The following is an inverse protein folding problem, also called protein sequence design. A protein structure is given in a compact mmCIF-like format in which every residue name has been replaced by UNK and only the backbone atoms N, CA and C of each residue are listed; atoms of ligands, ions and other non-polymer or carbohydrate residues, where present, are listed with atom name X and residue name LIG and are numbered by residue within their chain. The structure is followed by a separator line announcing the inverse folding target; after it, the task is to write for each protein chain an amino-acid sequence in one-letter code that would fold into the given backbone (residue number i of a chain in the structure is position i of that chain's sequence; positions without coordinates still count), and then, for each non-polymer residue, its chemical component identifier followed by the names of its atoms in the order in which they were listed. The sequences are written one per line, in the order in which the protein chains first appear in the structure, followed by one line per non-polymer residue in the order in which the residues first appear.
data_IF_130252266391
#
_entry.id   IF_130252266391
#
_cell.length_a   1.000
_cell.length_b   1.000
_cell.length_c   1.000
_cell.angle_alpha   90.00
_cell.angle_beta   90.00
_cell.angle_gamma   90.00
#
_symmetry.space_group_name_H-M   'P 1'
#
loop_
_entity.id
_entity.type
_entity.pdbx_description
1 polymer ?
#
# COMPACT_ATOMS: atom_id res chain seq x y z
N UNK A 1 59.61 56.99 4.88
CA UNK A 1 60.14 55.98 5.06
C UNK A 1 59.40 54.83 5.42
N UNK A 2 59.22 54.08 4.46
CA UNK A 2 58.58 52.74 5.08
C UNK A 2 57.23 52.10 4.50
N UNK A 3 57.42 51.41 3.26
CA UNK A 3 56.29 50.64 2.39
C UNK A 3 55.49 49.18 3.37
N UNK A 4 54.37 49.92 2.57
CA UNK A 4 53.41 48.66 3.08
C UNK A 4 52.35 48.39 1.51
N UNK A 5 53.14 48.16 0.32
CA UNK A 5 52.03 47.56 -0.39
C UNK A 5 51.44 46.15 0.08
N UNK A 6 49.88 46.43 0.32
CA UNK A 6 48.94 44.89 0.86
C UNK A 6 48.56 44.89 -0.76
N UNK A 7 48.62 43.64 -1.40
CA UNK A 7 48.61 42.92 -2.66
C UNK A 7 46.84 42.71 -2.15
N UNK A 8 46.66 43.04 -3.82
CA UNK A 8 45.04 42.80 -4.13
C UNK A 8 44.88 41.05 -4.88
N UNK A 9 44.79 40.16 -3.34
CA UNK A 9 44.47 38.98 -3.43
C UNK A 9 42.94 39.29 -4.43
N UNK A 10 42.76 38.71 -4.96
CA UNK A 10 40.95 38.18 -6.22
C UNK A 10 40.34 37.57 -4.79
N UNK A 11 39.41 38.25 -4.40
CA UNK A 11 38.49 37.23 -3.48
C UNK A 11 38.12 36.73 -4.20
N UNK A 12 38.28 35.20 -4.49
CA UNK A 12 37.40 33.70 -5.48
C UNK A 12 36.38 33.80 -4.79
N UNK A 13 35.15 33.50 -5.81
CA UNK A 13 33.80 33.38 -4.49
C UNK A 13 33.56 32.39 -3.69
N UNK A 14 33.54 32.34 -2.58
CA UNK A 14 33.15 31.18 -1.33
C UNK A 14 31.98 30.60 -1.71
N UNK A 15 31.20 31.06 -2.90
CA UNK A 15 29.63 30.52 -3.35
C UNK A 15 29.95 29.21 -3.91
N UNK A 16 31.09 29.33 -4.86
CA UNK A 16 31.12 27.93 -5.82
C UNK A 16 32.05 26.77 -5.17
N UNK A 17 32.31 27.34 -3.82
CA UNK A 17 33.05 26.02 -3.47
C UNK A 17 32.51 25.55 -2.30
N UNK A 18 31.47 25.98 -1.80
CA UNK A 18 30.37 25.32 -1.14
C UNK A 18 29.58 24.47 -1.91
N UNK A 19 28.84 25.25 -3.17
CA UNK A 19 28.35 24.25 -4.11
C UNK A 19 29.04 22.98 -4.23
N UNK A 20 30.03 23.26 -4.90
CA UNK A 20 30.80 22.21 -4.92
C UNK A 20 30.50 20.57 -3.91
N UNK A 21 31.00 21.88 -2.57
CA UNK A 21 31.24 20.74 -1.59
C UNK A 21 30.19 20.18 -1.40
N UNK A 22 28.98 20.63 -1.47
CA UNK A 22 27.52 20.09 -1.38
C UNK A 22 27.25 18.83 -2.43
N UNK A 23 28.08 18.97 -3.61
CA UNK A 23 27.47 18.09 -4.80
C UNK A 23 28.51 17.31 -4.39
N UNK A 24 29.72 17.12 -3.70
CA UNK A 24 30.63 15.86 -3.19
C UNK A 24 29.74 15.09 -2.77
N UNK A 25 29.36 15.87 -1.35
CA UNK A 25 29.00 15.21 -0.07
C UNK A 25 27.66 14.62 -0.85
N UNK A 26 26.79 15.06 -1.66
CA UNK A 26 25.66 14.69 -2.19
C UNK A 26 26.25 13.02 -3.19
N UNK A 27 27.05 13.26 -3.43
CA UNK A 27 27.44 11.96 -4.67
C UNK A 27 28.26 10.94 -3.76
N UNK A 28 28.75 10.99 -2.86
CA UNK A 28 29.03 10.21 -1.23
C UNK A 28 27.72 9.75 -0.98
N UNK A 29 26.99 10.10 -0.67
CA UNK A 29 25.52 9.39 -0.17
C UNK A 29 25.04 8.77 -1.44
N UNK A 30 24.86 9.16 -2.68
CA UNK A 30 24.21 8.29 -3.47
C UNK A 30 25.37 7.17 -3.55
N UNK A 31 26.41 7.32 -4.15
CA UNK A 31 27.29 5.85 -3.84
C UNK A 31 27.33 4.80 -2.23
N UNK A 32 27.18 5.45 -1.85
CA UNK A 32 26.71 4.52 -0.63
C UNK A 32 25.20 4.01 -0.47
N UNK A 33 24.40 4.50 -0.47
CA UNK A 33 22.91 4.74 -0.65
C UNK A 33 23.11 3.14 -1.91
N UNK A 34 23.95 3.04 -2.96
CA UNK A 34 23.77 2.23 -4.15
C UNK A 34 24.61 0.95 -3.73
N UNK A 35 25.56 1.23 -3.42
CA UNK A 35 26.74 0.21 -2.27
C UNK A 35 25.53 -0.65 -1.23
N UNK A 36 25.21 -0.22 -0.36
CA UNK A 36 23.96 -0.62 0.72
C UNK A 36 22.93 -1.46 -0.20
N UNK A 37 22.36 -1.05 -1.20
CA UNK A 37 21.19 -1.52 -2.09
C UNK A 37 21.48 -2.83 -2.47
N UNK A 38 22.76 -2.43 -3.06
CA UNK A 38 22.97 -3.77 -4.34
C UNK A 38 23.76 -5.00 -3.08
N UNK A 39 24.13 -4.58 -1.98
CA UNK A 39 24.95 -5.29 -1.43
C UNK A 39 23.34 -6.55 0.01
N UNK A 40 22.36 -5.35 0.09
CA UNK A 40 21.49 -6.32 0.18
C UNK A 40 20.32 -6.95 -0.82
N UNK A 41 20.46 -6.52 -1.77
CA UNK A 41 19.94 -7.23 -3.08
C UNK A 41 20.47 -8.59 -3.18
N UNK A 42 22.11 -8.67 -3.31
CA UNK A 42 22.59 -9.48 -3.04
C UNK A 42 22.35 -10.83 -2.44
N UNK A 43 22.23 -10.50 -0.93
CA UNK A 43 21.86 -11.29 -0.05
C UNK A 43 20.30 -11.71 -0.38
N UNK A 44 19.40 -10.49 -0.72
CA UNK A 44 18.03 -11.19 -0.74
C UNK A 44 17.91 -12.07 -1.56
N UNK A 45 18.36 -12.28 -3.22
CA UNK A 45 18.47 -12.86 -4.30
C UNK A 45 19.22 -14.09 -3.82
N UNK A 46 20.55 -14.14 -2.93
CA UNK A 46 20.67 -15.80 -2.85
C UNK A 46 20.03 -16.37 -1.86
N UNK A 47 18.89 -15.50 -1.10
CA UNK A 47 18.28 -16.56 -0.11
C UNK A 47 17.29 -17.05 -1.21
N UNK A 48 16.49 -16.25 -2.26
CA UNK A 48 15.31 -17.32 -2.68
C UNK A 48 16.42 -18.04 -3.76
N UNK A 49 17.21 -18.05 -4.17
CA UNK A 49 17.99 -18.70 -5.27
C UNK A 49 18.01 -20.25 -3.88
N UNK A 50 18.50 -20.00 -2.88
CA UNK A 50 18.27 -21.15 -2.26
C UNK A 50 17.20 -21.87 -1.51
N UNK A 51 16.05 -20.97 -1.64
CA UNK A 51 14.85 -21.84 -1.40
C UNK A 51 14.56 -22.31 -2.13
N UNK A 52 14.60 -21.64 -3.69
CA UNK A 52 13.86 -22.51 -4.79
C UNK A 52 15.36 -23.77 -5.25
N UNK A 53 16.38 -24.13 -4.66
CA UNK A 53 17.31 -25.14 -4.85
C UNK A 53 16.98 -26.41 -3.86
N UNK A 54 16.44 -25.59 -2.09
CA UNK A 54 15.79 -26.75 -1.42
C UNK A 54 14.87 -27.42 -1.70
N UNK A 55 13.61 -26.74 -2.62
CA UNK A 55 12.41 -27.28 -3.11
C UNK A 55 13.03 -28.47 -3.79
N UNK A 56 14.41 -28.42 -4.57
CA UNK A 56 14.43 -29.43 -5.72
C UNK A 56 15.65 -30.48 -5.04
N UNK A 57 15.89 -30.50 -3.68
CA UNK A 57 16.48 -31.30 -2.95
C UNK A 57 16.47 -33.06 -2.08
N UNK A 58 16.28 -33.73 -3.11
CA UNK A 58 15.26 -34.81 -2.35
C UNK A 58 16.19 -35.97 -1.44
N UNK A 59 17.55 -35.16 -0.93
CA UNK A 59 18.10 -36.35 -0.12
C UNK A 59 18.66 -35.36 1.32
N UNK A 60 18.46 -34.18 1.74
CA UNK A 60 18.42 -33.74 3.18
C UNK A 60 17.56 -33.10 3.58
N UNK A 61 17.04 -33.54 4.77
CA UNK A 61 16.36 -32.94 6.34
C UNK A 61 16.86 -31.41 6.01
N UNK A 62 16.53 -30.16 5.02
CA UNK A 62 16.55 -29.17 5.32
C UNK A 62 15.31 -28.47 5.97
N UNK A 63 15.39 -27.65 6.97
CA UNK A 63 14.54 -26.85 7.77
C UNK A 63 13.53 -26.22 6.43
N UNK A 64 12.38 -27.10 7.39
CA UNK A 64 11.26 -26.33 6.40
C UNK A 64 10.93 -24.92 5.41
N UNK A 65 10.84 -25.22 4.54
CA UNK A 65 10.51 -24.32 3.41
C UNK A 65 9.64 -22.91 4.46
N UNK A 66 10.54 -21.45 4.23
CA UNK A 66 9.91 -20.04 4.51
C UNK A 66 8.26 -20.65 4.47
N UNK A 67 7.64 -19.86 5.09
CA UNK A 67 6.55 -20.09 4.95
C UNK A 67 5.93 -19.17 3.65
N UNK A 68 4.75 -19.11 2.45
CA UNK A 68 4.61 -18.27 1.98
C UNK A 68 4.58 -16.88 2.15
N UNK A 69 4.47 -15.98 3.16
CA UNK A 69 4.07 -14.86 3.28
C UNK A 69 5.95 -14.42 3.55
N UNK A 70 6.91 -15.18 4.04
CA UNK A 70 7.99 -15.32 4.08
C UNK A 70 8.27 -14.90 2.80
N UNK A 71 8.32 -16.07 1.85
CA UNK A 71 8.79 -15.97 0.69
C UNK A 71 8.51 -14.98 -0.26
N UNK A 72 7.12 -14.58 -0.74
CA UNK A 72 6.86 -12.77 -1.52
C UNK A 72 7.29 -11.68 -0.33
N UNK A 73 7.00 -11.50 1.10
CA UNK A 73 8.22 -11.07 1.71
C UNK A 73 9.70 -10.70 0.95
N UNK A 74 10.45 -11.92 0.64
CA UNK A 74 11.87 -11.34 0.20
C UNK A 74 11.69 -10.95 -1.02
N UNK A 75 10.71 -11.85 -1.86
CA UNK A 75 10.73 -11.13 -3.66
C UNK A 75 10.18 -9.44 -3.41
N UNK A 76 9.10 -9.02 -2.70
CA UNK A 76 8.84 -7.44 -2.44
C UNK A 76 10.42 -7.02 -1.87
N UNK A 77 11.13 -7.37 -1.37
CA UNK A 77 12.41 -6.80 -0.74
C UNK A 77 13.25 -6.66 -1.94
N UNK A 78 13.56 -7.76 -2.57
CA UNK A 78 14.09 -8.04 -3.69
C UNK A 78 14.21 -6.89 -4.58
N UNK A 79 12.52 -6.58 -4.97
CA UNK A 79 11.92 -5.61 -6.02
C UNK A 79 12.29 -4.03 -5.55
N UNK A 80 12.10 -3.82 -3.93
CA UNK A 80 12.35 -2.99 -3.68
C UNK A 80 13.57 -2.18 -3.61
N UNK A 81 14.86 -3.50 -3.55
CA UNK A 81 15.72 -2.37 -3.66
C UNK A 81 16.46 -2.66 -5.04
N UNK A 82 16.01 -3.50 -6.17
CA UNK A 82 16.09 -3.21 -7.12
C UNK A 82 15.52 -2.07 -8.15
N UNK A 83 14.88 -1.64 -6.95
CA UNK A 83 14.23 0.14 -7.58
C UNK A 83 14.25 1.42 -7.35
N UNK A 84 15.12 0.65 -5.94
CA UNK A 84 16.36 1.83 -5.01
C UNK A 84 17.41 2.12 -6.24
N UNK A 85 17.90 0.82 -6.30
CA UNK A 85 19.03 1.07 -7.51
C UNK A 85 18.90 2.03 -9.03
N UNK A 86 17.83 1.16 -9.35
CA UNK A 86 17.15 2.00 -10.75
C UNK A 86 16.95 3.61 -10.83
N UNK A 87 15.91 4.02 -9.38
CA UNK A 87 15.82 5.23 -8.86
C UNK A 87 16.71 6.48 -8.90
N UNK A 88 17.91 5.45 -8.02
CA UNK A 88 19.01 6.54 -7.53
C UNK A 88 20.24 6.91 -8.16
N UNK A 89 19.76 5.80 -9.49
CA UNK A 89 20.90 5.87 -10.48
C UNK A 89 20.85 6.64 -11.27
N UNK A 90 19.51 6.67 -11.63
CA UNK A 90 19.10 7.63 -12.94
C UNK A 90 18.63 9.12 -12.00
N UNK A 91 18.49 9.24 -10.93
CA UNK A 91 18.21 10.91 -10.36
C UNK A 91 19.53 11.58 -10.22
N UNK A 92 19.47 13.06 -10.26
CA UNK A 92 20.59 14.03 -10.09
C UNK A 92 20.88 13.69 -8.33
N UNK A 93 22.28 14.10 -8.22
CA UNK A 93 22.72 13.75 -6.64
C UNK A 93 22.19 14.59 -5.89
N UNK A 94 21.48 15.76 -5.84
CA UNK A 94 20.80 16.61 -4.82
C UNK A 94 19.18 16.38 -4.53
N UNK A 95 18.63 15.48 -6.05
CA UNK A 95 16.96 15.21 -6.19
C UNK A 95 16.89 14.11 -5.36
N UNK A 96 17.98 13.01 -5.56
CA UNK A 96 17.54 11.29 -5.74
C UNK A 96 16.30 10.91 -4.25
N UNK A 97 16.50 11.48 -3.22
CA UNK A 97 15.90 11.66 -2.08
C UNK A 97 14.18 11.90 -2.31
N UNK A 98 13.81 13.06 -2.94
CA UNK A 98 12.64 13.54 -3.56
C UNK A 98 12.24 12.51 -4.66
N UNK A 99 13.00 12.71 -5.55
CA UNK A 99 12.56 11.70 -6.85
C UNK A 99 12.07 9.88 -6.07
N UNK A 100 13.18 9.65 -5.09
CA UNK A 100 12.69 8.07 -4.50
C UNK A 100 11.52 8.52 -3.63
N UNK A 101 11.43 9.05 -3.01
CA UNK A 101 10.32 9.39 -2.00
C UNK A 101 8.80 9.20 -2.78
N UNK A 102 8.87 10.28 -4.28
CA UNK A 102 7.67 10.07 -5.19
C UNK A 102 7.59 9.47 -6.50
N UNK A 103 8.24 8.32 -6.19
CA UNK A 103 8.24 6.90 -6.81
C UNK A 103 7.26 5.86 -6.66
N UNK A 104 5.81 5.67 -7.07
CA UNK A 104 5.11 5.15 -6.73
C UNK A 104 5.47 3.62 -6.56
N UNK A 105 6.28 3.08 -7.61
CA UNK A 105 6.35 1.58 -7.35
C UNK A 105 7.11 1.11 -6.06
N UNK A 106 8.18 1.95 -6.09
CA UNK A 106 9.16 2.19 -4.52
C UNK A 106 8.10 2.17 -3.40
N UNK A 107 7.20 3.40 -3.68
CA UNK A 107 6.28 3.79 -2.09
C UNK A 107 5.73 2.49 -2.03
N UNK A 108 5.41 1.60 -2.76
CA UNK A 108 4.24 0.98 -2.98
C UNK A 108 5.24 -0.30 -2.41
N UNK A 109 5.98 -0.77 -2.73
CA UNK A 109 7.14 -1.94 -2.47
C UNK A 109 7.30 -1.61 -0.68
N UNK A 110 7.60 -0.54 -0.41
CA UNK A 110 7.89 -0.48 0.62
C UNK A 110 6.90 -0.27 1.83
N UNK A 111 5.89 -0.05 1.87
CA UNK A 111 4.51 -0.18 2.70
C UNK A 111 4.20 -1.92 2.76
N UNK A 112 4.41 -2.60 1.42
CA UNK A 112 4.03 -4.43 1.30
C UNK A 112 5.16 -4.83 1.98
N UNK A 113 6.51 -4.56 2.16
CA UNK A 113 7.31 -5.20 2.83
C UNK A 113 7.11 -5.15 4.33
N UNK A 114 6.82 -3.80 4.83
CA UNK A 114 6.68 -3.20 6.30
C UNK A 114 5.12 -3.88 6.48
N UNK A 115 4.20 -4.01 5.77
CA UNK A 115 3.12 -4.95 6.01
C UNK A 115 2.97 -6.63 6.39
N UNK A 116 3.81 -6.98 5.09
CA UNK A 116 4.66 -8.26 5.23
C UNK A 116 4.85 -8.63 6.74
N UNK A 117 5.91 -8.11 7.02
CA UNK A 117 6.86 -8.19 8.23
C UNK A 117 6.28 -8.00 9.61
N UNK A 118 5.02 -6.94 9.69
CA UNK A 118 4.23 -7.30 10.78
C UNK A 118 3.06 -8.07 11.08
N UNK A 119 2.55 -8.49 9.33
CA UNK A 119 1.92 -10.32 9.25
C UNK A 119 2.47 -11.09 10.54
N UNK A 120 4.04 -11.09 9.66
CA UNK A 120 4.44 -12.47 10.22
C UNK A 120 5.01 -12.06 11.54
N UNK A 121 5.52 -10.75 12.22
CA UNK A 121 5.72 -10.90 13.56
C UNK A 121 4.83 -10.98 14.58
N UNK A 122 3.50 -10.86 13.82
CA UNK A 122 2.05 -10.83 14.49
C UNK A 122 1.95 -12.66 14.93
N UNK A 123 2.38 -13.39 13.57
CA UNK A 123 2.28 -14.40 13.93
C UNK A 123 3.33 -15.67 14.56
N UNK A 124 4.18 -14.54 14.92
CA UNK A 124 5.39 -15.08 15.02
C UNK A 124 4.92 -14.77 16.34
N UNK A 125 4.39 -13.86 17.33
CA UNK A 125 4.14 -13.58 18.58
C UNK A 125 2.91 -14.42 19.25
N UNK A 126 1.96 -14.65 18.17
CA UNK A 126 0.69 -15.91 19.04
C UNK A 126 1.24 -16.99 18.87
N UNK A 127 1.65 -17.77 17.89
CA UNK A 127 2.43 -18.89 17.97
C UNK A 127 3.84 -19.56 19.18
N UNK A 128 4.36 -17.70 19.76
CA UNK A 128 4.99 -17.94 20.75
C UNK A 128 4.43 -17.81 22.59
N UNK A 129 3.35 -17.53 21.93
CA UNK A 129 1.74 -17.43 23.45
C UNK A 129 1.20 -18.29 23.78
N UNK A 130 1.02 -19.06 22.44
CA UNK A 130 0.10 -20.61 22.40
C UNK A 130 1.20 -21.55 22.93
N UNK A 131 0.79 -22.11 24.48
CA UNK A 131 0.86 -22.81 25.33
C UNK A 131 0.58 -24.45 25.18
N UNK A 132 0.99 -24.38 23.80
CA UNK A 132 0.63 -25.63 22.75
C UNK A 132 2.30 -26.80 22.10
N UNK A 133 3.25 -26.93 23.06
CA UNK A 133 3.64 -28.12 22.71
C UNK A 133 3.80 -28.54 24.35
N UNK A 134 2.31 -29.35 24.23
CA UNK A 134 2.20 -30.60 25.50
C UNK A 134 2.43 -31.68 24.49
N UNK A 135 3.65 -32.79 24.56
CA UNK A 135 2.99 -33.99 23.87
C UNK A 135 1.64 -34.72 24.79
N UNK A 136 0.43 -34.98 24.19
CA UNK A 136 -0.19 -35.63 24.47
C UNK A 136 0.16 -37.30 24.86
N UNK A 137 -0.06 -37.02 26.18
CA UNK A 137 0.04 -38.25 26.67
C UNK A 137 -0.71 -39.57 25.73
N UNK A 138 -0.38 -40.84 26.54
CA UNK A 138 -0.87 -41.68 25.64
C UNK A 138 -2.42 -42.39 26.43
N UNK A 139 -2.91 -41.64 27.65
CA UNK A 139 -3.70 -41.94 28.28
C UNK A 139 -5.00 -41.10 27.58
N UNK A 140 -4.88 -40.06 27.06
CA UNK A 140 -5.91 -39.33 27.00
C UNK A 140 -7.16 -39.68 25.35
N UNK A 141 -8.00 -40.49 26.46
CA UNK A 141 -8.95 -41.04 25.82
C UNK A 141 -10.31 -40.29 25.49
N UNK A 142 -10.54 -39.32 24.65
CA UNK A 142 -12.14 -38.90 24.35
C UNK A 142 -12.60 -39.06 23.21
N UNK A 143 -13.77 -39.10 22.67
CA UNK A 143 -14.19 -39.67 21.58
C UNK A 143 -14.34 -38.40 21.07
N UNK A 144 -14.11 -38.53 19.55
CA UNK A 144 -13.88 -38.01 18.88
C UNK A 144 -15.39 -37.39 17.85
N UNK A 145 -15.87 -36.42 17.49
CA UNK A 145 -16.99 -36.02 17.12
C UNK A 145 -16.47 -36.56 15.33
N UNK A 146 -17.36 -36.85 14.33
CA UNK A 146 -16.73 -37.61 13.15
C UNK A 146 -16.55 -36.51 12.49
N UNK A 147 -15.22 -36.21 12.02
CA UNK A 147 -14.36 -35.22 10.73
C UNK A 147 -15.58 -35.25 9.54
N UNK A 148 -15.96 -33.60 9.67
CA UNK A 148 -16.47 -33.28 8.29
C UNK A 148 -15.40 -33.25 6.86
N UNK A 149 -15.17 -34.73 6.22
CA UNK A 149 -14.10 -34.63 5.03
C UNK A 149 -13.48 -33.38 4.11
N UNK A 150 -12.38 -32.50 5.24
CA UNK A 150 -11.54 -32.06 5.14
C UNK A 150 -10.23 -32.83 4.22
N UNK A 151 -9.62 -32.30 3.04
CA UNK A 151 -8.77 -33.31 2.54
C UNK A 151 -7.33 -33.31 3.05
N UNK A 152 -7.08 -32.57 3.95
CA UNK A 152 -5.67 -32.29 4.44
C UNK A 152 -6.08 -32.54 6.41
N UNK A 153 -6.23 -33.53 6.77
CA UNK A 153 -6.25 -34.07 8.23
C UNK A 153 -4.91 -34.55 7.75
N UNK A 154 -3.94 -34.24 8.93
CA UNK A 154 -2.65 -34.63 9.43
C UNK A 154 -2.78 -35.25 10.53
N UNK A 155 -2.31 -36.76 10.81
CA UNK A 155 -3.06 -37.39 12.16
C UNK A 155 -2.10 -36.77 13.30
N UNK A 156 -2.01 -35.69 13.52
CA UNK A 156 -1.60 -35.19 14.90
C UNK A 156 -2.63 -34.02 14.76
N UNK A 157 -3.81 -34.19 14.76
CA UNK A 157 -4.92 -33.92 15.34
C UNK A 157 -5.04 -33.41 16.51
N UNK A 158 -4.80 -31.48 16.78
CA UNK A 158 -4.69 -30.64 18.15
C UNK A 158 -6.27 -30.68 18.24
N UNK A 159 -6.72 -31.06 19.42
CA UNK A 159 -8.43 -30.63 19.61
C UNK A 159 -8.99 -29.03 19.86
N UNK A 160 -8.30 -28.71 18.11
CA UNK A 160 -8.79 -27.37 17.84
C UNK A 160 -9.83 -27.65 16.64
N UNK A 161 -10.39 -28.20 16.23
CA UNK A 161 -11.35 -28.61 14.76
C UNK A 161 -12.47 -27.30 15.33
N UNK A 162 -13.40 -27.18 16.56
CA UNK A 162 -14.47 -26.26 17.04
C UNK A 162 -13.26 -24.76 17.33
N UNK A 163 -12.22 -24.56 17.46
CA UNK A 163 -11.68 -23.82 17.58
C UNK A 163 -11.41 -22.86 16.64
N UNK A 164 -11.28 -23.04 15.28
CA UNK A 164 -10.91 -22.44 13.90
C UNK A 164 -12.55 -22.39 13.76
N UNK A 165 -13.62 -22.90 13.49
CA UNK A 165 -14.95 -22.28 12.81
C UNK A 165 -15.32 -21.79 13.94
N UNK A 166 -14.98 -21.45 15.10
CA UNK A 166 -15.55 -20.37 15.71
C UNK A 166 -14.44 -19.19 15.22
N UNK A 167 -13.68 -18.95 15.76
CA UNK A 167 -12.69 -17.80 14.65
C UNK A 167 -13.47 -17.60 13.45
N UNK A 168 -13.34 -17.99 12.91
CA UNK A 168 -13.78 -18.41 11.77
C UNK A 168 -15.02 -17.15 11.38
N UNK A 169 -16.01 -17.73 12.06
CA UNK A 169 -17.55 -17.20 12.29
C UNK A 169 -17.61 -15.89 13.30
N UNK A 170 -16.56 -15.45 14.31
CA UNK A 170 -16.20 -14.04 14.63
C UNK A 170 -15.88 -13.32 13.67
N UNK A 171 -14.66 -13.92 13.12
CA UNK A 171 -14.28 -13.07 12.12
C UNK A 171 -15.02 -12.26 11.06
N UNK A 172 -15.90 -13.46 10.88
CA UNK A 172 -17.25 -12.88 9.13
C UNK A 172 -18.31 -11.89 10.18
N UNK A 173 -18.60 -12.03 11.54
CA UNK A 173 -19.47 -11.26 11.93
C UNK A 173 -19.04 -9.77 12.39
N UNK A 174 -17.72 -9.63 12.11
CA UNK A 174 -17.13 -8.15 12.24
C UNK A 174 -17.54 -7.26 11.39
N UNK A 175 -17.55 -5.71 11.63
CA UNK A 175 -17.88 -5.03 10.27
C UNK A 175 -16.71 -4.62 9.30
N UNK A 176 -17.22 -4.64 8.06
CA UNK A 176 -15.84 -4.07 7.07
C UNK A 176 -15.12 -3.28 7.23
N UNK A 177 -15.58 -1.91 8.32
CA UNK A 177 -14.93 -0.85 8.56
C UNK A 177 -13.38 -1.27 9.64
N UNK A 178 -13.63 -2.08 10.66
CA UNK A 178 -12.94 -2.61 11.28
C UNK A 178 -11.99 -3.47 11.08
N UNK A 179 -11.86 -3.95 9.74
CA UNK A 179 -10.83 -4.43 9.12
C UNK A 179 -9.93 -3.21 7.93
N UNK A 180 -10.52 -2.21 7.89
CA UNK A 180 -9.40 -1.30 7.78
C UNK A 180 -8.61 -0.71 8.32
N UNK A 181 -7.44 -0.35 7.86
CA UNK A 181 -6.50 0.13 8.72
C UNK A 181 -6.64 2.23 8.66
N UNK A 182 -6.55 2.63 9.87
CA UNK A 182 -6.32 3.62 10.25
C UNK A 182 -5.23 4.22 9.51
N UNK A 183 -3.99 3.72 9.17
CA UNK A 183 -3.03 4.52 8.57
C UNK A 183 -1.87 2.99 7.50
N UNK A 184 -1.13 3.85 6.57
CA UNK A 184 -0.48 3.26 6.00
C UNK A 184 0.54 2.07 6.73
N UNK A 185 0.54 2.40 8.20
CA UNK A 185 1.84 2.39 8.75
C UNK A 185 1.95 0.63 9.59
N UNK A 186 0.64 0.18 9.77
CA UNK A 186 0.33 -0.69 10.22
C UNK A 186 -1.33 -1.35 10.15
N UNK A 187 -1.20 -2.63 9.87
CA UNK A 187 -2.92 -3.41 9.23
C UNK A 187 -3.82 -3.21 10.65
N UNK A 188 -4.88 -3.23 10.36
CA UNK A 188 -5.80 -3.42 11.25
C UNK A 188 -5.60 -5.02 11.94
N UNK A 189 -6.39 -4.52 13.56
CA UNK A 189 -6.53 -5.82 14.51
C UNK A 189 -7.30 -6.65 13.70
N UNK A 190 -8.23 -6.51 12.97
CA UNK A 190 -9.05 -7.49 12.25
C UNK A 190 -8.21 -7.93 11.24
N UNK A 191 -7.81 -7.49 10.44
CA UNK A 191 -6.46 -8.43 9.39
C UNK A 191 -5.74 -8.74 9.65
N UNK A 192 -5.07 -8.60 10.83
CA UNK A 192 -3.81 -9.52 11.58
C UNK A 192 -4.36 -10.78 11.88
N UNK A 193 -5.94 -11.09 12.91
CA UNK A 193 -6.59 -12.04 13.12
C UNK A 193 -6.63 -13.25 11.61
N UNK A 194 -7.12 -12.11 10.75
CA UNK A 194 -7.60 -13.02 9.57
C UNK A 194 -5.97 -13.63 8.82
N UNK A 195 -5.22 -13.00 8.74
CA UNK A 195 -3.76 -13.68 8.17
C UNK A 195 -3.30 -14.57 9.27
N UNK A 196 -3.78 -14.48 10.77
CA UNK A 196 -3.25 -15.46 11.38
C UNK A 196 -4.36 -16.84 11.05
N UNK A 197 -5.15 -16.36 10.87
CA UNK A 197 -6.48 -17.79 10.77
C UNK A 197 -5.62 -18.47 9.31
N UNK A 198 -5.46 -17.70 8.43
CA UNK A 198 -5.09 -18.30 6.96
C UNK A 198 -3.54 -18.99 7.47
N UNK A 199 -2.71 -18.83 8.29
CA UNK A 199 -1.80 -19.43 8.43
C UNK A 199 -1.96 -20.32 9.44
N UNK A 200 -2.88 -20.44 10.30
CA UNK A 200 -3.17 -21.52 11.72
C UNK A 200 -4.08 -22.84 11.17
N UNK A 201 -5.04 -22.37 9.49
CA UNK A 201 -5.88 -23.07 9.11
C UNK A 201 -5.13 -24.20 7.62
N UNK A 202 -3.57 -23.84 7.74
CA UNK A 202 -2.51 -24.00 6.61
C UNK A 202 -3.12 -23.99 5.42
N UNK A 203 -3.63 -22.42 5.03
CA UNK A 203 -4.31 -22.34 3.58
C UNK A 203 -3.10 -22.01 2.61
N UNK A 204 -1.83 -21.70 3.04
CA UNK A 204 -0.39 -22.23 2.37
C UNK A 204 -0.55 -23.34 1.32
N UNK A 205 -1.06 -24.23 2.30
CA UNK A 205 -1.06 -25.85 1.53
C UNK A 205 -1.29 -26.19 0.87
N UNK A 206 -2.70 -25.46 0.82
CA UNK A 206 -3.77 -25.69 -0.28
C UNK A 206 -3.72 -25.16 -1.98
N UNK A 207 -4.70 -26.08 -2.70
CA UNK A 207 -3.86 -25.74 -3.93
C UNK A 207 -4.23 -24.26 -4.40
N UNK A 208 -5.02 -23.58 -3.92
CA UNK A 208 -5.39 -22.86 -4.03
C UNK A 208 -3.99 -21.18 -2.90
N UNK A 209 -3.70 -21.84 -2.16
CA UNK A 209 -2.91 -21.06 -1.54
C UNK A 209 -1.61 -21.00 -2.14
N UNK A 210 -1.02 -22.42 -2.60
CA UNK A 210 0.06 -22.64 -3.44
C UNK A 210 0.14 -21.72 -4.87
N UNK A 211 -0.86 -21.62 -5.73
CA UNK A 211 -1.20 -21.20 -6.40
C UNK A 211 -0.46 -19.61 -6.82
N UNK A 212 -1.76 -18.98 -5.48
CA UNK A 212 -1.56 -17.86 -5.12
C UNK A 212 -0.02 -17.11 -4.46
N UNK A 213 1.01 -18.08 -3.74
CA UNK A 213 1.38 -18.06 -3.37
C UNK A 213 2.68 -17.99 -4.99
N UNK A 214 2.94 -18.74 -5.27
CA UNK A 214 3.39 -18.84 -7.14
C UNK A 214 3.08 -17.89 -7.56
N UNK A 215 2.20 -17.62 -8.04
CA UNK A 215 1.43 -15.99 -8.84
C UNK A 215 2.13 -15.27 -8.17
N UNK A 216 1.96 -14.51 -6.53
CA UNK A 216 2.50 -13.34 -5.91
C UNK A 216 4.19 -13.36 -6.47
N UNK A 217 4.85 -14.45 -6.09
CA UNK A 217 6.40 -14.25 -6.65
C UNK A 217 6.57 -14.10 -8.25
N UNK A 218 6.27 -14.55 -9.06
CA UNK A 218 6.53 -14.22 -10.17
C UNK A 218 6.14 -13.07 -10.64
N UNK A 219 4.83 -12.26 -10.11
CA UNK A 219 4.03 -11.04 -10.66
C UNK A 219 4.94 -10.08 -10.13
N UNK A 220 5.61 -10.35 -8.88
CA UNK A 220 6.79 -9.27 -7.80
C UNK A 220 7.77 -9.42 -9.03
N UNK A 221 8.24 -10.30 -9.37
CA UNK A 221 9.71 -10.35 -10.03
C UNK A 221 9.97 -10.13 -11.83
N UNK A 222 8.45 -10.01 -11.81
CA UNK A 222 8.32 -9.73 -13.55
C UNK A 222 8.08 -10.77 -14.43
N UNK A 223 8.32 -12.17 -13.91
CA UNK A 223 8.78 -13.30 -14.57
C UNK A 223 7.25 -13.91 -14.93
N UNK A 224 6.07 -13.51 -14.51
CA UNK A 224 4.93 -13.25 -15.83
C UNK A 224 4.85 -13.51 -17.02
N UNK A 225 4.85 -14.45 -17.76
CA UNK A 225 4.29 -14.19 -19.48
C UNK A 225 2.95 -13.86 -19.94
N UNK A 226 1.93 -14.06 -18.79
CA UNK A 226 0.46 -14.17 -18.49
C UNK A 226 0.06 -12.36 -17.76
N UNK A 227 -0.70 -11.39 -19.19
CA UNK A 227 -1.49 -10.77 -18.17
C UNK A 227 -1.98 -10.93 -17.15
N UNK A 228 -2.03 -9.91 -16.01
CA UNK A 228 -2.55 -10.22 -14.73
C UNK A 228 -4.18 -10.62 -14.87
N UNK A 229 -4.50 -11.07 -13.99
CA UNK A 229 -5.85 -11.26 -13.95
C UNK A 229 -6.21 -9.96 -13.38
N UNK A 230 -7.80 -9.31 -13.43
CA UNK A 230 -8.05 -8.29 -12.08
C UNK A 230 -8.50 -8.43 -11.21
N UNK A 231 -8.17 -8.00 -10.15
CA UNK A 231 -8.16 -8.44 -8.12
C UNK A 231 -9.24 -8.33 -8.30
N UNK A 232 -10.54 -8.23 -8.84
CA UNK A 232 -11.83 -8.51 -8.44
C UNK A 232 -11.90 -10.02 -8.81
N UNK A 233 -11.42 -10.62 -10.14
CA UNK A 233 -11.77 -12.08 -10.38
C UNK A 233 -10.88 -12.94 -9.44
N UNK A 234 -9.39 -12.41 -8.95
CA UNK A 234 -8.92 -12.92 -7.93
C UNK A 234 -9.65 -13.02 -6.60
N UNK A 235 -9.93 -11.78 -6.08
CA UNK A 235 -11.04 -11.66 -5.33
C UNK A 235 -12.12 -12.52 -5.07
N UNK A 236 -12.97 -12.89 -6.31
CA UNK A 236 -14.32 -13.92 -5.86
C UNK A 236 -13.42 -15.47 -5.44
N UNK A 237 -12.74 -15.64 -6.56
CA UNK A 237 -12.31 -16.94 -6.92
C UNK A 237 -11.39 -17.46 -5.17
N UNK A 238 -10.94 -16.37 -4.29
CA UNK A 238 -10.24 -16.52 -3.18
C UNK A 238 -11.75 -16.49 -2.00
N UNK A 239 -12.46 -15.24 -1.97
CA UNK A 239 -13.54 -15.64 -1.41
C UNK A 239 -14.67 -16.63 -1.33
N UNK A 240 -14.86 -17.51 -2.99
CA UNK A 240 -15.45 -18.65 -3.11
C UNK A 240 -14.40 -19.41 -2.42
N UNK A 241 -13.83 -19.65 -2.49
CA UNK A 241 -12.60 -20.89 -2.15
C UNK A 241 -12.46 -21.04 -0.53
N UNK A 242 -12.59 -19.60 0.03
CA UNK A 242 -12.54 -19.89 1.95
C UNK A 242 -14.07 -19.83 2.10
N UNK A 243 -15.06 -19.64 1.29
CA UNK A 243 -16.31 -19.72 1.93
C UNK A 243 -16.47 -21.36 2.15
N UNK A 244 -16.13 -21.75 0.51
CA UNK A 244 -16.64 -23.54 0.04
C UNK A 244 -15.99 -24.08 1.46
N UNK A 245 -14.57 -23.59 1.66
CA UNK A 245 -13.64 -24.66 2.65
C UNK A 245 -13.78 -24.57 4.47
N UNK A 246 -14.27 -22.97 4.75
CA UNK A 246 -14.58 -22.78 6.05
C UNK A 246 -16.19 -22.40 6.70
N UNK A 247 -16.94 -22.61 5.38
CA UNK A 247 -18.40 -21.91 5.60
C UNK A 247 -18.86 -20.38 6.06
N UNK A 248 -19.64 -20.42 5.26
CA UNK A 248 -19.96 -18.71 5.03
C UNK A 248 -20.57 -18.78 3.58
N UNK A 249 -21.01 -16.93 3.50
CA UNK A 249 -20.70 -16.71 2.23
C UNK A 249 -19.76 -15.89 1.42
N UNK A 250 -19.73 -16.11 0.40
CA UNK A 250 -18.68 -15.84 -0.54
C UNK A 250 -18.70 -13.84 -0.81
N UNK A 251 -20.12 -13.46 -0.90
CA UNK A 251 -20.19 -12.25 -1.05
C UNK A 251 -20.46 -11.59 0.40
N UNK A 252 -19.94 -12.13 1.71
CA UNK A 252 -19.50 -11.62 2.99
C UNK A 252 -18.78 -10.44 2.65
N UNK A 253 -19.44 -9.16 2.90
CA UNK A 253 -18.31 -8.17 2.96
C UNK A 253 -17.11 -8.25 3.90
N UNK A 254 -17.25 -8.48 4.84
CA UNK A 254 -15.90 -8.43 5.24
C UNK A 254 -14.94 -9.66 4.87
N UNK A 255 -15.51 -10.23 4.49
CA UNK A 255 -14.53 -11.49 3.84
C UNK A 255 -13.82 -11.01 2.45
N UNK A 256 -14.75 -10.37 1.69
CA UNK A 256 -14.25 -9.44 0.36
C UNK A 256 -13.45 -7.96 0.76
N UNK A 257 -13.49 -7.66 2.00
CA UNK A 257 -12.68 -6.45 2.15
C UNK A 257 -11.14 -7.24 2.83
N UNK A 258 -11.07 -8.31 3.69
CA UNK A 258 -10.09 -9.07 3.99
C UNK A 258 -9.54 -9.56 2.68
N UNK A 259 -9.70 -10.25 2.24
CA UNK A 259 -9.14 -10.88 0.88
C UNK A 259 -8.83 -9.74 -0.21
N UNK A 260 -9.77 -8.86 -0.26
CA UNK A 260 -9.02 -7.85 -0.76
C UNK A 260 -7.84 -6.60 -0.52
N UNK A 261 -7.41 -6.83 0.96
CA UNK A 261 -6.28 -6.44 1.46
C UNK A 261 -5.20 -7.15 1.35
N UNK A 262 -5.83 -8.54 1.61
CA UNK A 262 -4.45 -9.85 1.42
C UNK A 262 -4.28 -9.74 0.03
N UNK A 263 -4.83 -9.38 -0.96
CA UNK A 263 -4.56 -9.66 -2.17
C UNK A 263 -3.45 -8.14 -2.41
N UNK A 264 -4.04 -6.98 -2.32
CA UNK A 264 -2.94 -5.89 -2.36
C UNK A 264 -1.91 -5.86 -1.27
N UNK A 265 -1.30 -6.06 -0.37
CA UNK A 265 -0.61 -6.24 0.38
C UNK A 265 0.23 -7.21 -0.46
N UNK A 266 -0.03 -8.84 -1.15
CA UNK A 266 0.63 -9.44 -1.52
C UNK A 266 1.19 -8.83 -3.07
N UNK A 267 0.11 -8.26 -3.95
CA UNK A 267 0.64 -7.83 -5.24
C UNK A 267 0.18 -6.23 -5.51
N UNK A 268 0.10 -5.34 -4.81
CA UNK A 268 -0.01 -3.93 -5.15
C UNK A 268 0.66 -3.48 -6.52
N UNK A 269 2.39 -3.79 -5.99
CA UNK A 269 3.52 -3.05 -6.73
C UNK A 269 3.51 -3.57 -8.25
N UNK A 270 2.83 -5.17 -8.21
CA UNK A 270 2.69 -5.61 -10.26
C UNK A 270 1.66 -5.15 -10.34
N UNK A 271 0.49 -4.67 -9.93
CA UNK A 271 -0.99 -4.05 -10.96
C UNK A 271 -0.38 -2.22 -10.43
N UNK A 272 0.78 -1.59 -10.24
CA UNK A 272 0.94 -0.50 -10.19
C UNK A 272 1.65 -0.07 -11.27
N UNK A 273 2.64 -1.45 -12.03
CA UNK A 273 4.00 -1.19 -12.23
C UNK A 273 3.29 -0.93 -13.84
N UNK A 274 2.05 -1.49 -14.97
CA UNK A 274 1.90 -0.81 -16.08
C UNK A 274 1.79 0.32 -15.92
N UNK A 275 0.71 1.11 -15.15
CA UNK A 275 0.41 2.98 -15.22
C UNK A 275 1.72 3.18 -14.41
N UNK A 276 2.66 2.84 -14.47
CA UNK A 276 3.85 3.96 -13.75
C UNK A 276 4.28 4.94 -14.17
N UNK A 277 4.30 5.02 -15.30
CA UNK A 277 4.56 6.02 -16.42
C UNK A 277 3.57 7.13 -16.26
N UNK A 278 2.40 6.65 -16.61
CA UNK A 278 1.04 7.41 -16.39
C UNK A 278 0.94 8.08 -15.15
N UNK A 279 1.10 7.43 -14.23
CA UNK A 279 1.32 8.02 -12.73
C UNK A 279 1.83 9.11 -12.29
N UNK A 280 3.17 8.80 -13.26
CA UNK A 280 4.49 9.84 -12.65
C UNK A 280 4.31 11.36 -13.89
N UNK A 281 3.60 11.09 -14.78
CA UNK A 281 3.00 12.14 -16.04
C UNK A 281 2.37 13.29 -15.49
N UNK A 282 1.06 12.44 -14.93
CA UNK A 282 0.36 12.97 -14.08
C UNK A 282 0.71 13.84 -12.74
N UNK A 283 0.90 13.41 -12.52
CA UNK A 283 1.92 13.91 -10.92
C UNK A 283 2.84 15.13 -11.23
N UNK A 284 3.61 14.65 -12.34
CA UNK A 284 4.23 16.12 -12.96
C UNK A 284 3.28 17.40 -13.67
N UNK A 285 1.85 16.69 -14.18
CA UNK A 285 1.18 17.63 -14.58
C UNK A 285 0.69 18.31 -13.51
N UNK A 286 -0.14 18.23 -12.86
CA UNK A 286 -1.02 18.27 -11.68
C UNK A 286 0.18 19.43 -10.90
N UNK A 287 1.24 19.13 -11.03
CA UNK A 287 2.57 20.11 -9.77
C UNK A 287 2.47 21.35 -10.37
N UNK A 288 2.84 21.24 -11.90
CA UNK A 288 2.66 22.45 -13.10
C UNK A 288 1.63 23.03 -12.90
N UNK A 289 0.33 22.71 -12.83
CA UNK A 289 -0.92 23.23 -13.22
C UNK A 289 -1.52 24.46 -12.49
N UNK A 290 -1.00 23.54 -10.90
CA UNK A 290 -1.24 24.51 -9.10
C UNK A 290 -1.82 25.66 -10.12
N UNK A 291 -1.48 26.95 -10.49
CA UNK A 291 -1.00 28.12 -10.50
C UNK A 291 -2.56 28.39 -11.49
N UNK A 292 -2.82 27.49 -12.84
CA UNK A 292 -3.93 27.37 -13.85
C UNK A 292 -5.46 27.07 -12.79
N UNK A 293 -4.73 25.89 -11.86
CA UNK A 293 -5.73 25.14 -10.94
C UNK A 293 -6.86 26.74 -10.11
N UNK A 294 -5.91 27.22 -9.37
CA UNK A 294 -6.56 28.68 -8.66
C UNK A 294 -7.07 29.21 -9.33
N UNK A 295 -6.89 29.79 -10.29
CA UNK A 295 -7.66 30.65 -11.43
C UNK A 295 -8.99 30.10 -12.00
N UNK A 296 -9.02 28.57 -12.63
CA UNK A 296 -10.31 28.00 -12.67
C UNK A 296 -10.88 27.56 -11.27
N UNK A 297 -10.84 27.63 -10.08
CA UNK A 297 -11.25 27.57 -9.68
C UNK A 297 -12.01 28.80 -8.92
N UNK A 298 -11.41 29.95 -9.11
CA UNK A 298 -11.91 30.62 -8.62
C UNK A 298 -13.15 31.37 -9.54
N UNK A 299 -12.63 31.72 -11.09
CA UNK A 299 -13.83 31.85 -12.46
C UNK A 299 -14.59 31.11 -11.80
N UNK A 300 -14.72 29.51 -11.59
CA UNK A 300 -15.94 28.56 -11.22
C UNK A 300 -16.50 29.27 -9.93
N UNK A 301 -16.19 29.28 -9.13
CA UNK A 301 -16.96 30.26 -7.57
C UNK A 301 -17.80 30.98 -8.35
N UNK A 302 -16.97 31.97 -8.63
CA UNK A 302 -17.81 33.25 -9.24
C UNK A 302 -18.80 33.39 -10.03
N UNK A 303 -18.55 32.45 -11.14
CA UNK A 303 -19.84 32.13 -11.81
C UNK A 303 -20.87 31.36 -11.21
N UNK A 304 -20.96 30.32 -10.09
CA UNK A 304 -21.75 29.55 -9.34
C UNK A 304 -22.36 30.98 -8.26
N UNK A 305 -22.18 31.67 -8.59
CA UNK A 305 -22.50 33.03 -7.71
C UNK A 305 -22.06 33.32 -6.75
N UNK A 306 -20.73 32.80 -6.38
CA UNK A 306 -19.51 33.36 -4.64
C UNK A 306 -18.88 33.82 -4.87
N UNK A 307 -19.16 35.07 -4.87
CA UNK A 307 -17.48 35.98 -4.53
C UNK A 307 -16.61 35.96 -3.55
N UNK A 308 -16.45 34.97 -3.01
CA UNK A 308 -15.46 34.70 -1.59
C UNK A 308 -14.10 34.56 -1.74
N UNK A 309 -12.92 35.19 -2.00
CA UNK A 309 -11.78 34.94 -2.80
C UNK A 309 -11.34 33.94 -1.29
N UNK A 310 -11.51 34.50 -0.03
CA UNK A 310 -10.99 33.70 0.85
C UNK A 310 -11.77 32.73 1.59
N UNK A 311 -12.07 32.05 0.72
CA UNK A 311 -13.25 30.67 1.59
C UNK A 311 -12.69 30.35 2.65
N UNK A 312 -11.86 29.93 3.83
CA UNK A 312 -11.22 29.14 4.80
C UNK A 312 -11.96 27.45 4.47
N UNK A 313 -10.83 26.98 4.04
CA UNK A 313 -10.32 25.05 3.37
C UNK A 313 -9.81 24.85 4.01
N UNK A 314 -9.60 25.12 5.09
CA UNK A 314 -8.03 24.24 5.93
C UNK A 314 -8.71 23.09 6.70
N UNK A 315 -9.72 22.69 6.74
CA UNK A 315 -9.79 21.03 7.30
C UNK A 315 -9.71 20.49 6.38
N UNK A 316 -10.51 20.79 4.99
CA UNK A 316 -10.36 20.58 3.84
C UNK A 316 -9.42 20.31 3.33
N UNK A 317 -8.10 20.95 3.45
CA UNK A 317 -6.94 20.83 2.32
C UNK A 317 -6.56 19.37 3.74
N UNK A 318 -6.19 20.04 4.77
CA UNK A 318 -5.66 18.92 5.86
C UNK A 318 -5.83 17.29 5.55
N UNK A 319 -7.26 17.78 5.32
CA UNK A 319 -7.77 16.05 5.14
C UNK A 319 -7.84 15.64 4.41
N UNK A 320 -7.38 16.40 3.01
CA UNK A 320 -7.02 15.83 1.69
C UNK A 320 -5.50 15.51 1.94
N UNK A 321 -4.67 16.14 2.20
CA UNK A 321 -3.41 15.72 2.75
C UNK A 321 -2.99 14.46 3.70
N UNK A 322 -3.81 14.21 4.79
CA UNK A 322 -3.86 13.41 5.54
C UNK A 322 -4.13 11.74 5.06
N UNK A 323 -4.67 11.65 3.43
CA UNK A 323 -5.28 10.26 2.78
C UNK A 323 -3.73 9.78 3.12
N UNK A 324 -4.22 8.33 3.18
CA UNK A 324 -3.16 7.25 3.52
C UNK A 324 -2.84 7.16 1.27
N UNK A 325 -1.86 6.42 1.37
CA UNK A 325 -1.68 6.23 -0.13
C UNK A 325 -1.35 4.64 -0.47
N UNK A 326 -1.34 3.50 0.36
CA UNK A 326 -1.18 2.23 0.40
C UNK A 326 -3.00 1.59 -0.03
N UNK A 327 -4.13 1.52 0.92
CA UNK A 327 -4.97 0.53 0.81
C UNK A 327 -6.07 1.53 0.44
N UNK A 328 -6.57 0.92 -0.84
CA UNK A 328 -7.08 1.81 -1.41
C UNK A 328 -8.59 1.56 -0.29
N UNK A 329 -8.85 0.94 -0.10
CA UNK A 329 -10.06 1.43 1.08
C UNK A 329 -10.44 1.96 2.24
N UNK A 330 -8.83 1.97 2.48
CA UNK A 330 -8.32 3.10 3.22
C UNK A 330 -8.41 4.50 2.71
N UNK A 331 -7.69 4.34 1.63
CA UNK A 331 -7.95 5.88 0.63
C UNK A 331 -8.80 6.51 -0.01
N UNK A 332 -10.29 5.52 0.15
CA UNK A 332 -11.35 5.82 -0.30
C UNK A 332 -12.53 6.18 1.03
N UNK A 333 -12.06 5.85 2.08
CA UNK A 333 -12.59 5.97 3.62
C UNK A 333 -12.36 7.76 3.77
N UNK A 334 -10.70 7.64 3.71
CA UNK A 334 -10.16 9.55 3.92
C UNK A 334 -10.58 10.19 2.92
N UNK A 335 -11.08 9.87 2.08
CA UNK A 335 -11.68 10.80 0.66
C UNK A 335 -12.45 10.98 0.66
N UNK A 336 -13.87 10.12 1.41
CA UNK A 336 -14.86 10.77 1.58
C UNK A 336 -14.77 11.75 3.21
N UNK A 337 -14.14 11.01 3.69
CA UNK A 337 -13.66 12.14 5.21
C UNK A 337 -13.36 13.81 4.71
N UNK A 338 -12.41 13.68 3.72
CA UNK A 338 -12.18 14.86 3.14
C UNK A 338 -13.22 15.79 2.31
N UNK A 339 -14.18 14.76 1.45
CA UNK A 339 -15.16 15.31 0.65
C UNK A 339 -16.53 15.97 2.05
N UNK A 340 -16.34 14.95 2.97
CA UNK A 340 -17.03 15.47 3.60
C UNK A 340 -16.84 16.92 4.86
N UNK A 341 -15.63 16.84 5.19
CA UNK A 341 -14.84 18.50 5.50
C UNK A 341 -15.27 19.59 4.60
N UNK A 342 -15.12 19.34 2.89
CA UNK A 342 -15.41 20.41 1.91
C UNK A 342 -16.92 20.67 2.42
N UNK A 343 -18.05 19.60 2.45
CA UNK A 343 -19.22 20.03 2.54
C UNK A 343 -19.57 20.83 3.67
N UNK A 344 -19.20 20.12 4.87
CA UNK A 344 -19.09 20.97 5.97
C UNK A 344 -18.81 22.59 6.00
N UNK A 345 -17.59 22.77 5.69
CA UNK A 345 -17.23 24.10 5.43
C UNK A 345 -17.21 25.14 4.22
N UNK A 346 -18.17 24.43 3.42
CA UNK A 346 -18.78 25.51 2.25
C UNK A 346 -20.19 25.30 2.82
N UNK A 347 -21.02 24.49 2.87
CA UNK A 347 -21.86 24.51 3.99
C UNK A 347 -21.95 25.67 4.84
N UNK A 348 -20.85 25.91 5.91
CA UNK A 348 -21.07 27.00 6.80
C UNK A 348 -20.21 28.32 5.86
N UNK A 349 -19.72 28.73 4.72
CA UNK A 349 -19.25 29.90 3.99
C UNK A 349 -20.21 30.08 3.81
N UNK A 350 -21.43 28.96 2.70
CA UNK A 350 -22.47 30.23 1.76
C UNK A 350 -23.70 29.86 2.80
N UNK A 351 -23.73 29.49 4.00
CA UNK A 351 -24.96 29.39 4.85
C UNK A 351 -25.81 28.06 4.20
N UNK A 352 -25.79 27.18 3.75
CA UNK A 352 -26.68 26.77 3.22
C UNK A 352 -25.82 25.16 3.97
N UNK A 353 -27.30 24.29 4.16
CA UNK A 353 -26.91 22.93 4.78
C UNK A 353 -26.00 22.19 4.11
N UNK A 354 -25.11 21.41 4.60
CA UNK A 354 -24.07 20.96 3.84
C UNK A 354 -24.39 19.38 3.30
N UNK A 355 -25.73 19.17 3.20
CA UNK A 355 -26.32 18.08 2.27
C UNK A 355 -26.40 18.83 0.97
N UNK A 356 -26.23 20.25 0.36
CA UNK A 356 -27.28 20.65 -0.39
C UNK A 356 -26.25 21.24 -1.79
N UNK A 357 -24.85 20.99 -1.46
CA UNK A 357 -24.24 21.77 -2.58
C UNK A 357 -24.10 20.97 -3.86
N UNK A 358 -24.56 21.68 -4.86
CA UNK A 358 -24.66 21.30 -6.20
C UNK A 358 -23.17 20.84 -6.87
N UNK A 359 -23.12 20.07 -8.21
CA UNK A 359 -22.21 19.84 -8.63
C UNK A 359 -21.32 21.25 -9.24
N UNK A 360 -22.03 22.47 -9.55
CA UNK A 360 -21.82 23.31 -9.96
C UNK A 360 -20.54 24.69 -8.93
N UNK A 361 -20.69 23.70 -7.23
CA UNK A 361 -20.16 24.31 -6.34
C UNK A 361 -19.30 23.34 -6.01
N UNK A 362 -19.24 22.34 -5.93
CA UNK A 362 -18.56 20.98 -5.11
C UNK A 362 -17.22 20.72 -6.22
N UNK A 363 -17.00 21.42 -7.11
CA UNK A 363 -16.02 20.96 -8.89
C UNK A 363 -14.95 22.05 -8.30
N UNK A 364 -15.52 23.62 -8.39
CA UNK A 364 -14.80 24.59 -7.88
C UNK A 364 -13.62 24.55 -6.78
N UNK A 365 -14.57 23.99 -5.82
CA UNK A 365 -13.74 23.78 -4.01
C UNK A 365 -13.21 22.77 -4.28
N UNK A 366 -13.34 21.79 -5.05
CA UNK A 366 -12.41 20.31 -5.06
C UNK A 366 -11.13 20.89 -5.89
N UNK A 367 -11.40 21.60 -6.99
CA UNK A 367 -10.11 22.22 -7.69
C UNK A 367 -9.06 23.16 -6.58
N UNK A 368 -9.72 24.10 -6.01
CA UNK A 368 -9.40 24.75 -4.93
C UNK A 368 -8.31 24.45 -4.00
N UNK A 369 -9.00 23.23 -3.04
CA UNK A 369 -8.49 22.45 -2.06
C UNK A 369 -7.32 21.53 -3.24
N UNK A 370 -7.24 20.96 -4.10
CA UNK A 370 -6.28 20.20 -4.57
C UNK A 370 -5.06 20.96 -4.90
N UNK A 371 -5.18 22.00 -5.19
CA UNK A 371 -4.42 23.35 -5.68
C UNK A 371 -3.77 23.59 -4.59
N UNK A 372 -4.52 23.72 -3.67
CA UNK A 372 -3.44 24.58 -2.12
C UNK A 372 -2.63 23.12 -1.51
N UNK A 373 -3.55 22.06 -1.89
CA UNK A 373 -2.40 20.87 -0.88
C UNK A 373 -1.86 20.32 -1.42
N UNK A 374 -0.91 20.11 -0.45
CA UNK A 374 0.62 19.15 -0.94
C UNK A 374 0.26 17.70 -1.11
N UNK A 375 -0.07 17.49 -2.80
CA UNK A 375 -0.67 15.86 -2.55
C UNK A 375 0.45 15.42 -3.77
N UNK A 376 1.95 14.76 -3.00
CA UNK A 376 2.64 14.22 -4.09
C UNK A 376 2.17 13.07 -4.75
N UNK A 377 1.18 12.24 -3.93
CA UNK A 377 0.82 11.27 -4.43
C UNK A 377 -0.40 10.93 -5.00
N UNK A 378 -0.84 12.36 -5.16
CA UNK A 378 -2.39 12.12 -5.88
C UNK A 378 -2.81 11.22 -6.95
N UNK A 379 -1.52 11.16 -7.80
CA UNK A 379 -1.95 10.45 -8.98
C UNK A 379 -1.90 8.83 -8.93
N UNK A 380 -1.46 8.60 -7.67
CA UNK A 380 -1.24 7.17 -7.44
C UNK A 380 -2.64 6.61 -6.29
N UNK A 381 -3.51 7.93 -5.62
CA UNK A 381 -4.54 7.32 -5.28
C UNK A 381 -5.75 8.12 -5.95
N UNK A 382 -5.71 8.56 -6.85
CA UNK A 382 -6.58 8.39 -7.42
C UNK A 382 -6.96 7.15 -8.43
N UNK A 383 -5.67 6.60 -9.18
CA UNK A 383 -5.59 5.54 -9.46
C UNK A 383 -6.47 4.31 -8.40
N UNK A 384 -6.19 3.97 -7.43
CA UNK A 384 -6.37 3.15 -6.42
C UNK A 384 -8.02 3.86 -6.45
N UNK A 385 -8.37 4.41 -6.35
CA UNK A 385 -9.78 5.23 -5.65
C UNK A 385 -10.97 4.45 -6.98
N UNK A 386 -10.08 4.40 -8.14
CA UNK A 386 -11.09 3.81 -9.39
C UNK A 386 -11.45 2.19 -9.34
N UNK A 387 -10.45 1.82 -8.41
CA UNK A 387 -10.09 0.39 -8.44
C UNK A 387 -11.40 -0.37 -7.49
N UNK A 388 -12.38 0.92 -6.15
CA UNK A 388 -12.88 0.19 -5.53
C UNK A 388 -14.34 1.53 -5.32
N UNK A 389 -14.36 2.42 -6.42
CA UNK A 389 -15.41 3.35 -6.63
C UNK A 389 -16.71 2.42 -6.87
N UNK A 390 -17.47 2.67 -5.98
CA UNK A 390 -18.85 2.50 -6.01
C UNK A 390 -19.63 3.29 -5.76
N UNK A 391 -21.13 3.34 -5.97
CA UNK A 391 -22.21 4.19 -5.90
C UNK A 391 -21.92 5.59 -5.64
N UNK A 392 -22.01 6.49 -4.59
CA UNK A 392 -21.67 7.60 -4.05
C UNK A 392 -20.07 8.30 -4.12
N UNK A 393 -19.15 7.06 -3.82
CA UNK A 393 -17.69 7.09 -4.07
C UNK A 393 -17.34 7.44 -5.22
N UNK A 394 -18.08 6.85 -6.54
CA UNK A 394 -17.81 6.86 -7.47
C UNK A 394 -18.23 8.68 -8.60
N UNK A 395 -19.54 8.72 -7.76
CA UNK A 395 -19.84 10.10 -8.18
C UNK A 395 -18.53 11.16 -7.74
N UNK A 396 -18.11 10.98 -6.73
CA UNK A 396 -16.62 12.24 -5.88
C UNK A 396 -15.13 11.57 -6.48
N UNK A 397 -15.37 10.33 -7.13
CA UNK A 397 -14.19 10.11 -7.83
C UNK A 397 -14.17 10.94 -9.14
N UNK A 398 -15.32 10.21 -10.06
CA UNK A 398 -14.81 11.64 -11.10
C UNK A 398 -15.46 13.01 -10.96
N UNK A 399 -15.41 13.52 -9.82
CA UNK A 399 -15.06 15.01 -9.60
C UNK A 399 -13.80 15.00 -9.75
N UNK A 400 -13.31 14.61 -9.10
CA UNK A 400 -11.77 14.23 -8.62
C UNK A 400 -10.83 14.37 -10.09
N UNK A 401 -11.09 13.06 -10.94
CA UNK A 401 -10.90 12.86 -12.42
C UNK A 401 -11.14 14.26 -13.09
N UNK A 402 -12.20 14.90 -13.01
CA UNK A 402 -12.92 16.14 -13.62
C UNK A 402 -11.51 17.67 -12.96
N UNK A 403 -11.44 17.49 -12.06
CA UNK A 403 -10.49 18.19 -11.30
C UNK A 403 -9.25 18.20 -11.24
N UNK A 404 -8.50 17.13 -11.50
CA UNK A 404 -7.48 16.48 -12.21
C UNK A 404 -7.45 17.05 -13.71
N UNK A 405 -8.37 16.79 -14.12
CA UNK A 405 -8.20 17.27 -15.85
C UNK A 405 -8.71 18.61 -16.39
N UNK A 406 -9.71 19.58 -15.62
CA UNK A 406 -9.26 20.80 -15.65
C UNK A 406 -8.62 21.56 -15.70
N UNK A 407 -7.14 21.27 -15.53
CA UNK A 407 -6.00 21.75 -15.86
C UNK A 407 -5.13 21.58 -16.90
N UNK A 408 -5.70 20.74 -17.86
CA UNK A 408 -5.31 20.58 -19.45
C UNK A 408 -5.80 21.38 -20.00
#
# INVERSE_FOLDING_TARGET
MAMLLFSLVPSLPRHESAKAADMYLAMSEVAERLANARKTLKKVKAQIDWEDKAKHAFWKRQRAPFSAIASIKLHVEAALHERVINVVSNAAPLTWRVILRRDAIYRTLAYQSKWLANILAHAKKQRGTTVAFRRRSADDTTPLPQPRSRAFLDDTLVSSECSHDNRWNELLQCTPAEALSASDALPSVLYLAFELFLVDSHFDKTDMGRRLHRFCCEAISGSTTAPLPSMESLEAQLCGHLAAEFGGKASNPTLQTLVRQMLHVRLAAAYVRPSVADLAAAASRLQNSKAKMRQVAFEGLTEAGYNQPDMCLERSVAAMEAMPTFMPHAIAAAYMKAVASIHEEVGDALGLASSRLSADVILPVLVAVVSRAMLPHLALQAHWLESVAEGELAYYVALLHSALGSCL
#
